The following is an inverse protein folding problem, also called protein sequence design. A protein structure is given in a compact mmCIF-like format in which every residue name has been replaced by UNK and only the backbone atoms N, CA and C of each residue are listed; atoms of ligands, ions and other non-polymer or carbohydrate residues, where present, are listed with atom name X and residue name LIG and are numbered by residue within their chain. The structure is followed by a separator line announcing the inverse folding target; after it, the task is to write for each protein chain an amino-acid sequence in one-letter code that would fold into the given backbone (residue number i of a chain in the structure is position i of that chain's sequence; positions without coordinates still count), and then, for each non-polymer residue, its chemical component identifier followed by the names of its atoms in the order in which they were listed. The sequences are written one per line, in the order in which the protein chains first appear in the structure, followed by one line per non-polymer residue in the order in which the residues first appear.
data_IF_588805781312
#
_entry.id   IF_588805781312
#
_cell.length_a   1.000
_cell.length_b   1.000
_cell.length_c   1.000
_cell.angle_alpha   90.00
_cell.angle_beta   90.00
_cell.angle_gamma   90.00
#
_symmetry.space_group_name_H-M   'P 1'
#
loop_
_entity.id
_entity.type
_entity.pdbx_description
1 polymer ?
#
# COMPACT_ATOMS: atom_id res chain seq x y z
N UNK A 1 -17.89 -11.90 -10.20
CA UNK A 1 -18.09 -10.89 -9.15
C UNK A 1 -18.18 -11.05 -8.15
N UNK A 2 -19.60 -11.95 -7.48
CA UNK A 2 -19.07 -12.69 -6.19
C UNK A 2 -17.88 -12.77 -5.65
N UNK A 3 -17.17 -14.03 -7.02
CA UNK A 3 -15.68 -14.51 -6.33
C UNK A 3 -14.66 -13.46 -6.43
N UNK A 4 -15.01 -12.75 -7.07
CA UNK A 4 -13.45 -11.75 -7.17
C UNK A 4 -14.02 -10.91 -5.72
N UNK A 5 -15.09 -10.61 -5.26
CA UNK A 5 -15.07 -10.16 -3.98
C UNK A 5 -14.69 -10.60 -3.06
N UNK A 6 -15.06 -11.70 -2.56
CA UNK A 6 -14.65 -12.57 -1.93
C UNK A 6 -12.92 -13.09 -1.69
N UNK A 7 -12.54 -12.94 -3.13
CA UNK A 7 -10.90 -12.89 -3.05
C UNK A 7 -10.50 -12.21 -2.53
N UNK A 8 -10.97 -10.81 -2.93
CA UNK A 8 -10.41 -9.52 -2.31
C UNK A 8 -10.50 -9.87 -0.80
N UNK A 9 -11.36 -9.46 -0.40
CA UNK A 9 -11.76 -9.65 0.98
C UNK A 9 -10.93 -10.66 2.13
N UNK A 10 -10.77 -11.90 1.30
CA UNK A 10 -9.89 -13.13 2.08
C UNK A 10 -8.24 -12.05 1.74
N UNK A 11 -7.88 -11.57 0.87
CA UNK A 11 -6.41 -10.89 0.46
C UNK A 11 -6.71 -10.11 1.34
N UNK A 12 -7.72 -8.80 1.47
CA UNK A 12 -6.94 -7.90 2.27
C UNK A 12 -6.89 -8.29 3.67
N UNK A 13 -8.11 -9.31 4.08
CA UNK A 13 -7.96 -9.71 5.72
C UNK A 13 -6.14 -10.31 5.74
N UNK A 14 -5.81 -10.91 4.58
CA UNK A 14 -4.29 -11.54 5.18
C UNK A 14 -3.40 -10.66 5.67
N UNK A 15 -3.60 -9.28 4.11
CA UNK A 15 -2.86 -8.03 4.18
C UNK A 15 -3.26 -7.09 5.85
N UNK A 16 -4.36 -7.16 6.28
CA UNK A 16 -4.76 -6.94 7.45
C UNK A 16 -3.38 -7.57 8.74
N UNK A 17 -3.62 -8.80 8.47
CA UNK A 17 -2.84 -9.54 9.57
C UNK A 17 -1.39 -9.30 9.10
N UNK A 18 -0.70 -9.26 8.30
CA UNK A 18 0.84 -9.50 8.11
C UNK A 18 1.36 -7.83 8.27
N UNK A 19 2.82 -8.25 8.73
CA UNK A 19 3.72 -7.35 8.83
C UNK A 19 4.27 -6.80 7.45
N UNK A 20 4.17 -6.00 6.87
CA UNK A 20 4.54 -5.73 6.05
C UNK A 20 6.37 -5.26 6.21
N UNK A 21 6.83 -4.33 4.43
CA UNK A 21 7.98 -3.87 4.76
C UNK A 21 7.48 -1.91 4.24
N UNK A 22 7.82 -1.50 4.58
CA UNK A 22 7.50 -0.17 3.96
C UNK A 22 8.83 0.85 4.48
N UNK A 23 9.56 1.17 2.58
CA UNK A 23 10.58 1.53 2.38
C UNK A 23 10.74 3.25 2.70
N UNK A 24 11.99 4.15 3.68
CA UNK A 24 11.87 5.16 4.21
C UNK A 24 12.46 5.99 2.93
N UNK A 25 11.85 7.30 2.96
CA UNK A 25 12.60 8.53 1.81
C UNK A 25 13.62 9.10 2.43
N UNK A 26 13.98 9.85 1.86
CA UNK A 26 15.46 10.62 2.09
C UNK A 26 14.83 11.19 3.32
N UNK A 27 13.66 11.69 3.68
CA UNK A 27 13.30 12.64 4.69
C UNK A 27 13.06 11.62 6.17
N UNK A 28 12.98 10.24 5.96
CA UNK A 28 12.86 9.58 7.07
C UNK A 28 11.28 8.90 6.84
N UNK A 29 10.41 9.72 5.65
CA UNK A 29 8.88 9.08 5.67
C UNK A 29 8.61 7.92 5.05
N UNK A 30 7.58 7.44 5.37
CA UNK A 30 7.26 6.44 4.71
C UNK A 30 7.36 6.88 3.33
N UNK A 31 7.58 5.57 1.86
CA UNK A 31 7.91 5.94 0.75
C UNK A 31 6.58 5.98 -0.13
N UNK A 32 6.26 6.88 -0.23
CA UNK A 32 5.05 6.70 -1.55
C UNK A 32 4.99 7.60 -2.45
N UNK A 33 3.62 7.40 -3.45
CA UNK A 33 4.10 7.76 -4.97
C UNK A 33 2.02 8.45 -5.40
N UNK A 34 2.73 9.45 -6.10
CA UNK A 34 0.85 9.92 -6.36
C UNK A 34 0.93 9.77 -7.15
N UNK A 35 -0.58 8.88 -7.63
CA UNK A 35 -1.65 9.09 -8.89
C UNK A 35 -2.90 9.13 -9.24
N UNK A 36 -2.94 9.95 -9.65
CA UNK A 36 -4.69 10.18 -10.15
C UNK A 36 -5.49 10.46 -8.84
N UNK A 37 -4.58 11.55 -8.26
CA UNK A 37 -5.30 11.79 -6.85
C UNK A 37 -4.94 11.41 -5.81
N UNK A 38 -4.75 9.91 -5.70
CA UNK A 38 -4.25 9.05 -4.40
C UNK A 38 -3.12 8.84 -4.29
N UNK A 39 -2.44 9.27 -2.82
CA UNK A 39 -1.02 8.98 -2.49
C UNK A 39 -0.36 7.75 -1.88
N UNK A 40 0.01 6.74 -2.57
CA UNK A 40 0.26 5.48 -2.57
C UNK A 40 1.23 4.64 -1.89
N UNK A 41 0.89 4.29 -0.28
CA UNK A 41 2.72 3.92 0.06
C UNK A 41 2.93 2.58 -0.14
N UNK A 42 3.81 2.47 -0.57
CA UNK A 42 4.16 1.16 -0.65
C UNK A 42 4.75 0.10 -0.26
N UNK A 43 4.29 -1.10 0.08
CA UNK A 43 4.83 -1.74 1.19
C UNK A 43 4.99 -3.13 0.38
N UNK A 44 5.87 -3.87 0.76
CA UNK A 44 6.46 -5.18 0.32
C UNK A 44 6.21 -6.15 1.54
N UNK A 45 5.59 -7.70 0.75
CA UNK A 45 5.81 -8.59 1.88
C UNK A 45 6.56 -9.13 2.30
N UNK A 46 7.88 -9.07 1.73
CA UNK A 46 9.47 -8.82 2.31
C UNK A 46 10.24 -8.58 1.15
N UNK A 47 11.58 -9.36 2.11
CA UNK A 47 13.15 -8.24 1.61
C UNK A 47 12.99 -8.43 -0.06
N UNK A 48 12.39 -9.73 -0.54
CA UNK A 48 13.04 -9.98 -1.64
C UNK A 48 12.05 -9.11 -2.81
N UNK A 49 10.54 -8.97 -2.25
CA UNK A 49 9.82 -8.19 -3.10
C UNK A 49 10.30 -6.89 -2.99
N UNK A 50 11.27 -6.39 -2.22
CA UNK A 50 11.74 -4.56 -1.96
C UNK A 50 12.69 -4.54 -2.91
N UNK A 51 13.67 -5.81 -3.12
CA UNK A 51 14.70 -6.05 -3.56
C UNK A 51 14.07 -5.75 -5.29
N UNK A 52 13.28 -6.86 -5.61
CA UNK A 52 13.11 -6.72 -6.83
C UNK A 52 12.37 -5.52 -7.48
N UNK A 53 11.84 -4.86 -6.61
CA UNK A 53 11.43 -2.94 -6.96
C UNK A 53 12.60 -2.50 -6.90
N UNK A 54 14.04 -2.35 -6.40
CA UNK A 54 14.71 -1.82 -6.06
C UNK A 54 15.50 -1.82 -7.63
N UNK A 55 15.61 -3.11 -7.87
CA UNK A 55 15.97 -3.44 -8.96
C UNK A 55 15.62 -2.46 -10.29
N UNK A 56 13.98 -2.95 -10.31
CA UNK A 56 13.06 -2.50 -11.38
C UNK A 56 13.59 -0.67 -11.51
N UNK A 57 13.67 -0.23 -10.61
CA UNK A 57 13.87 1.12 -10.47
C UNK A 57 15.06 1.42 -11.12
N UNK A 58 16.09 0.43 -11.36
CA UNK A 58 17.83 0.74 -11.44
C UNK A 58 18.43 1.07 -9.87
N UNK A 59 18.07 0.81 -9.00
CA UNK A 59 18.50 1.31 -7.38
C UNK A 59 19.00 0.62 -6.31
N UNK A 60 18.81 -1.18 -7.45
CA UNK A 60 19.34 -2.24 -6.16
C UNK A 60 20.96 -2.27 -5.61
N UNK A 61 22.01 -1.40 -5.84
CA UNK A 61 22.95 -1.08 -5.81
C UNK A 61 22.94 0.18 -4.27
N UNK A 62 21.79 0.52 -4.08
CA UNK A 62 21.95 1.35 -2.56
C UNK A 62 21.25 0.79 -1.23
N UNK A 63 21.55 1.15 -0.14
CA UNK A 63 21.21 0.38 0.67
C UNK A 63 19.65 1.06 0.85
N UNK A 64 18.89 -0.01 1.24
CA UNK A 64 17.56 0.73 1.35
C UNK A 64 16.59 0.66 2.91
N UNK A 65 16.74 1.87 3.65
CA UNK A 65 15.80 1.64 4.90
C UNK A 65 14.49 1.28 4.84
N UNK A 66 14.07 0.81 6.22
CA UNK A 66 12.42 0.14 5.98
C UNK A 66 12.01 0.19 7.24
N UNK A 67 10.40 0.34 7.48
CA UNK A 67 10.19 0.17 8.28
C UNK A 67 8.95 -1.10 8.70
N UNK A 68 9.11 -1.97 9.52
CA UNK A 68 8.25 -3.04 9.68
C UNK A 68 6.86 -2.83 10.15
N UNK A 69 5.81 -2.98 9.21
CA UNK A 69 4.19 -2.52 9.67
C UNK A 69 3.62 -3.34 9.65
N UNK A 70 2.44 -3.75 10.46
CA UNK A 70 1.32 -4.26 10.00
C UNK A 70 0.23 -3.76 9.62
N UNK A 71 -0.32 -4.51 8.55
CA UNK A 71 -1.37 -4.02 7.28
C UNK A 71 -1.99 -3.26 7.69
N UNK A 72 -2.95 -4.05 9.05
CA UNK A 72 -3.65 -3.11 9.57
C UNK A 72 -3.46 -1.35 9.64
N UNK A 73 -2.54 -1.47 10.28
CA UNK A 73 -1.79 -0.05 11.02
C UNK A 73 -1.65 0.64 9.72
N UNK A 74 -1.19 0.56 8.54
CA UNK A 74 -0.97 1.14 7.63
C UNK A 74 -2.51 1.33 7.08
N UNK A 75 -3.39 0.86 7.12
CA UNK A 75 -4.86 1.29 6.44
C UNK A 75 -5.90 2.70 7.68
N UNK A 76 -5.46 1.62 8.81
CA UNK A 76 -6.06 2.37 9.63
C UNK A 76 -5.70 3.38 10.67
N UNK A 77 -4.70 3.71 10.51
CA UNK A 77 -3.57 4.53 11.36
C UNK A 77 -2.91 6.10 10.44
N UNK A 78 -1.72 4.84 9.66
CA UNK A 78 -1.30 6.01 9.01
C UNK A 78 -1.74 6.63 7.51
N UNK A 79 -2.86 5.84 6.66
CA UNK A 79 -3.25 6.32 5.59
C UNK A 79 -3.89 7.32 6.04
N UNK A 80 -4.72 7.65 7.25
CA UNK A 80 -5.56 8.64 7.98
C UNK A 80 -4.68 9.86 8.23
N UNK A 81 -3.49 9.71 8.33
CA UNK A 81 -2.93 10.74 8.62
C UNK A 81 -1.99 11.61 7.69
N UNK A 82 -1.97 10.97 6.18
CA UNK A 82 -1.97 11.60 4.93
C UNK A 82 -2.87 12.59 4.51
N UNK A 83 -1.92 13.81 3.94
CA UNK A 83 -2.69 15.33 3.97
C UNK A 83 -4.32 15.05 2.97
N UNK A 84 -4.02 13.99 1.89
CA UNK A 84 -5.19 13.88 1.19
C UNK A 84 -5.30 12.31 1.15
N UNK A 85 -6.33 12.00 0.07
CA UNK A 85 -6.74 10.53 0.04
C UNK A 85 -5.55 9.40 -0.23
N UNK A 86 -5.74 8.70 0.55
CA UNK A 86 -4.05 7.55 0.39
C UNK A 86 -4.64 6.18 0.72
N UNK A 87 -3.79 5.17 -0.07
CA UNK A 87 -3.87 3.81 -0.14
C UNK A 87 -2.52 3.24 -0.05
N UNK A 88 -2.77 1.90 -0.18
CA UNK A 88 -1.53 1.18 -0.35
C UNK A 88 -1.50 0.50 -1.51
N UNK A 89 -0.05 0.35 -1.77
CA UNK A 89 0.03 -0.73 -2.99
C UNK A 89 1.14 -1.95 -2.95
N UNK A 90 0.47 -2.86 -2.60
CA UNK A 90 1.27 -3.79 -2.01
C UNK A 90 2.09 -4.96 -3.50
N UNK A 91 3.28 -4.76 -3.01
CA UNK A 91 4.43 -5.32 -4.03
C UNK A 91 4.62 -4.85 -5.41
N UNK A 92 4.61 -3.85 -5.66
CA UNK A 92 4.43 -2.72 -6.80
C UNK A 92 5.87 -3.66 -7.35
N UNK A 93 5.70 -3.67 -8.81
CA UNK A 93 6.64 -4.33 -9.93
C UNK A 93 6.43 -5.59 -9.98
N UNK A 94 5.53 -6.22 -9.12
CA UNK A 94 6.00 -7.72 -9.06
C UNK A 94 3.60 -8.18 -9.78
N UNK A 95 4.31 -9.46 -10.33
CA UNK A 95 2.93 -9.52 -10.66
C UNK A 95 1.82 -10.36 -9.94
N UNK A 96 2.16 -10.23 -8.87
CA UNK A 96 0.91 -10.39 -7.54
C UNK A 96 0.86 -9.46 -6.79
N UNK A 97 1.49 -7.68 -7.17
CA UNK A 97 0.69 -6.52 -6.66
C UNK A 97 -0.85 -6.74 -6.68
N UNK A 98 -0.98 -5.84 -5.33
CA UNK A 98 -1.96 -5.38 -5.24
C UNK A 98 -2.52 -3.56 -4.74
N UNK A 99 -3.69 -3.29 -4.90
CA UNK A 99 -3.93 -2.15 -4.85
C UNK A 99 -5.19 -2.02 -3.55
N UNK A 100 -5.07 -1.44 -2.72
CA UNK A 100 -5.81 -0.94 -1.24
C UNK A 100 -5.93 0.52 -1.59
N UNK A 101 -7.39 0.97 -2.16
CA UNK A 101 -7.57 2.22 -2.19
C UNK A 101 -8.28 2.71 -1.06
N UNK A 102 -8.03 4.48 -1.01
CA UNK A 102 -8.64 4.60 0.02
C UNK A 102 -10.61 4.87 -0.21
N UNK A 103 -11.66 3.54 -0.40
CA UNK A 103 -12.54 3.67 -0.33
C UNK A 103 -13.12 2.60 1.38
N UNK A 104 -14.44 3.44 1.46
CA UNK A 104 -15.08 2.32 2.30
C UNK A 104 -14.46 1.01 2.49
N UNK A 105 -14.88 0.17 3.58
CA UNK A 105 -14.29 -1.31 4.12
C UNK A 105 -12.88 -1.48 3.95
N UNK A 106 -12.05 -0.44 2.81
CA UNK A 106 -10.42 -0.66 3.65
C UNK A 106 -9.97 0.49 4.23
N UNK A 107 -10.37 1.90 3.81
CA UNK A 107 -9.88 2.22 5.54
C UNK A 107 -11.16 3.19 5.84
N UNK A 108 -10.83 4.06 6.94
CA UNK A 108 -11.72 4.40 7.73
C UNK A 108 -12.41 5.30 6.65
N UNK A 109 -13.71 4.97 7.49
CA UNK A 109 -14.69 6.02 6.65
C UNK A 109 -14.78 7.47 6.53
N UNK A 110 -13.67 8.35 7.45
CA UNK A 110 -13.49 9.41 7.88
C UNK A 110 -12.80 9.71 7.11
N UNK A 111 -11.72 8.90 5.94
CA UNK A 111 -10.83 9.05 4.96
C UNK A 111 -11.21 8.76 3.77
N UNK A 112 -12.15 8.08 3.58
CA UNK A 112 -12.54 7.12 2.25
C UNK A 112 -13.22 8.59 1.57
N UNK A 113 -13.34 7.84 0.03
CA UNK A 113 -13.48 8.41 -1.18
C UNK A 113 -14.40 7.59 -2.00
N UNK A 114 -14.81 8.17 -3.11
CA UNK A 114 -15.28 7.72 -3.95
C UNK A 114 -14.69 7.95 -4.70
N UNK A 115 -14.29 6.56 -5.05
CA UNK A 115 -13.23 6.30 -6.38
C UNK A 115 -13.88 6.14 -7.93
N UNK A 116 -15.07 5.59 -7.56
CA UNK A 116 -15.47 5.18 -8.74
C UNK A 116 -16.38 6.58 -9.70
N UNK A 117 -17.10 7.63 -8.86
CA UNK A 117 -17.74 8.63 -9.32
C UNK A 117 -19.06 8.55 -9.94
N UNK A 118 -19.59 7.36 -9.97
CA UNK A 118 -20.49 7.03 -10.76
C UNK A 118 -21.61 6.73 -9.42
N UNK A 119 -22.36 7.36 -9.79
CA UNK A 119 -23.57 7.47 -9.19
C UNK A 119 -24.67 7.57 -10.03
#
# INVERSE_FOLDING_TARGET
MRAARREFAVLLGEFRRSAVLVPLDGAGDLWSADLNGVRWICAFSDEEALARFALARGESGREWAYRTVLGARLLDVMVPMLPGPGGVALDAGSTDGMLFPPVAGIVPDAVAVDLGGTR
#
